data_IF_962105137946
#
_entry.id   IF_962105137946
#
_cell.length_a   1.000
_cell.length_b   1.000
_cell.length_c   1.000
_cell.angle_alpha   90.00
_cell.angle_beta   90.00
_cell.angle_gamma   90.00
#
_symmetry.space_group_name_H-M   'P 1'
#
loop_
_entity.id
_entity.type
_entity.pdbx_description
1 polymer ?
#
# COMPACT_ATOMS: atom_id res chain seq x y z
N UNK A 1 -10.60 -4.52 14.85
CA UNK A 1 -10.43 -5.09 13.38
C UNK A 1 -10.71 -4.58 12.22
N UNK A 2 -11.82 -4.80 12.00
CA UNK A 2 -12.93 -4.39 10.74
C UNK A 2 -12.94 -2.68 11.11
N UNK A 3 -12.97 -2.10 12.41
CA UNK A 3 -12.83 -0.73 12.16
C UNK A 3 -11.40 0.32 11.20
N UNK A 4 -10.20 -0.76 11.33
CA UNK A 4 -9.42 -0.48 10.74
C UNK A 4 -8.76 -0.47 9.37
N UNK A 5 -9.56 -1.50 8.69
CA UNK A 5 -9.41 -2.21 7.14
C UNK A 5 -9.47 -0.94 6.29
N UNK A 6 -10.48 0.05 6.70
CA UNK A 6 -10.30 0.77 5.12
C UNK A 6 -8.51 1.61 5.44
N UNK A 7 -7.97 1.75 6.77
CA UNK A 7 -6.86 2.30 6.49
C UNK A 7 -6.02 1.30 6.61
N UNK A 8 -6.12 -0.15 6.68
CA UNK A 8 -4.77 -0.96 6.32
C UNK A 8 -5.16 -1.15 4.87
N UNK A 9 -6.13 -1.61 4.45
CA UNK A 9 -6.49 -1.56 2.67
C UNK A 9 -6.31 -0.20 2.09
N UNK A 10 -7.65 0.33 1.48
CA UNK A 10 -7.36 1.39 0.84
C UNK A 10 -6.45 2.90 0.92
N UNK A 11 -6.79 2.72 2.21
CA UNK A 11 -6.11 3.67 2.78
C UNK A 11 -4.53 3.60 3.40
N UNK A 12 -3.95 2.29 2.94
CA UNK A 12 -2.82 1.91 4.04
C UNK A 12 -1.79 1.29 3.13
N UNK A 13 -0.98 0.07 3.48
CA UNK A 13 -0.07 -0.57 2.62
C UNK A 13 -0.23 -1.88 2.81
N UNK A 14 -0.81 -2.23 3.73
CA UNK A 14 -0.91 -2.92 4.33
C UNK A 14 -1.46 -4.71 3.50
N UNK A 15 -0.40 -5.44 3.11
CA UNK A 15 -0.50 -6.84 2.12
C UNK A 15 -0.98 -8.07 2.70
N UNK A 16 -0.81 -8.07 3.65
CA UNK A 16 -0.22 -9.51 4.62
C UNK A 16 -0.59 -9.28 6.44
N UNK A 17 -1.59 -10.06 6.88
CA UNK A 17 -1.48 -9.82 8.15
C UNK A 17 -1.76 -11.30 9.01
N UNK A 18 -0.51 -11.46 9.47
CA UNK A 18 -0.18 -12.62 10.37
C UNK A 18 -0.70 -12.76 11.71
N UNK A 19 -1.25 -13.87 11.97
CA UNK A 19 -1.35 -14.15 13.73
C UNK A 19 -0.47 -15.05 13.86
N UNK A 20 -0.15 -14.13 15.22
CA UNK A 20 0.86 -14.96 16.09
C UNK A 20 0.28 -15.74 17.52
N UNK A 21 -0.20 -16.80 17.91
CA UNK A 21 -0.83 -17.39 18.99
C UNK A 21 0.62 -17.86 20.10
N UNK A 22 0.62 -17.29 20.75
CA UNK A 22 2.18 -17.41 21.60
C UNK A 22 1.96 -18.31 22.86
N UNK A 23 0.89 -18.87 22.90
CA UNK A 23 0.37 -19.77 24.28
C UNK A 23 0.14 -20.73 24.29
N UNK A 24 0.36 -21.78 22.95
CA UNK A 24 -0.30 -22.12 22.50
C UNK A 24 0.11 -23.92 23.43
N UNK A 25 1.54 -23.84 24.76
CA UNK A 25 1.67 -24.82 25.56
C UNK A 25 1.21 -24.55 26.74
N UNK A 26 0.38 -23.30 26.98
CA UNK A 26 -0.02 -23.42 28.29
C UNK A 26 -1.44 -24.22 28.70
N UNK A 27 -1.58 -25.04 28.96
CA UNK A 27 -2.66 -25.66 28.47
C UNK A 27 -2.68 -26.66 29.95
N UNK A 28 -4.00 -26.54 30.67
CA UNK A 28 -4.46 -27.45 31.87
C UNK A 28 -5.27 -28.26 30.85
N UNK A 29 -5.08 -29.98 31.07
CA UNK A 29 -5.52 -31.10 30.28
C UNK A 29 -6.90 -31.02 30.62
N UNK A 30 -7.20 -31.55 31.73
CA UNK A 30 -8.53 -31.42 32.41
C UNK A 30 -9.57 -30.70 32.80
N UNK A 31 -9.06 -29.35 32.34
CA UNK A 31 -10.16 -28.63 32.68
C UNK A 31 -10.28 -27.99 31.18
N UNK A 32 -9.30 -28.51 29.60
CA UNK A 32 -9.44 -28.13 28.27
C UNK A 32 -10.57 -29.45 27.98
N UNK A 33 -10.69 -30.77 28.77
CA UNK A 33 -11.17 -32.12 27.81
C UNK A 33 -12.51 -31.51 28.68
N UNK A 34 -13.05 -30.87 30.04
CA UNK A 34 -14.08 -30.47 30.35
C UNK A 34 -15.07 -29.38 29.44
N UNK A 35 -13.99 -28.66 29.14
CA UNK A 35 -14.87 -27.56 28.23
C UNK A 35 -14.68 -28.10 26.85
N UNK A 36 -13.79 -28.39 26.24
CA UNK A 36 -14.08 -28.61 24.86
C UNK A 36 -14.86 -30.00 24.26
N UNK A 37 -15.16 -30.87 25.54
CA UNK A 37 -15.77 -31.83 25.38
C UNK A 37 -15.27 -33.08 23.88
N UNK A 38 -14.09 -32.84 23.53
CA UNK A 38 -13.91 -33.53 22.15
C UNK A 38 -14.07 -35.23 22.05
N UNK A 39 -15.10 -35.55 20.79
CA UNK A 39 -15.70 -36.62 20.81
C UNK A 39 -14.48 -37.68 20.99
N UNK A 40 -15.12 -38.55 21.63
CA UNK A 40 -14.24 -39.99 22.16
C UNK A 40 -13.12 -40.59 21.34
N UNK A 41 -13.24 -40.61 20.28
CA UNK A 41 -12.22 -41.25 19.11
C UNK A 41 -11.09 -40.05 18.74
N UNK A 42 -10.83 -39.13 19.12
CA UNK A 42 -9.74 -38.33 18.72
C UNK A 42 -8.57 -38.52 20.02
N UNK A 43 -8.27 -38.77 20.79
CA UNK A 43 -7.74 -39.15 21.95
C UNK A 43 -7.21 -40.85 22.03
N UNK A 44 -7.85 -41.29 21.74
CA UNK A 44 -7.61 -42.81 21.28
C UNK A 44 -6.33 -43.52 21.01
N UNK A 45 -5.78 -42.85 19.96
CA UNK A 45 -4.28 -43.47 19.70
C UNK A 45 -2.54 -42.66 19.79
N UNK A 46 -2.09 -43.32 20.76
CA UNK A 46 -0.53 -43.59 21.13
C UNK A 46 0.50 -42.07 21.23
N UNK A 47 -0.10 -40.68 21.28
CA UNK A 47 0.26 -39.46 21.79
C UNK A 47 -0.01 -39.48 23.03
N UNK A 48 1.52 -38.63 23.24
CA UNK A 48 0.70 -37.91 24.55
C UNK A 48 -0.78 -37.63 24.72
N UNK A 49 -1.42 -37.29 25.78
CA UNK A 49 -2.87 -36.90 26.13
C UNK A 49 -2.42 -35.38 25.81
N UNK A 50 -1.40 -34.75 26.10
CA UNK A 50 -1.52 -33.22 25.93
C UNK A 50 -0.90 -32.94 24.94
N UNK A 51 -0.31 -33.51 23.98
CA UNK A 51 -0.02 -33.27 22.58
C UNK A 51 -1.34 -33.41 21.81
N UNK A 52 -2.24 -33.97 22.04
CA UNK A 52 -3.93 -34.17 21.44
C UNK A 52 -4.69 -33.13 21.65
N UNK A 53 -4.29 -32.73 23.14
CA UNK A 53 -5.18 -31.33 23.58
C UNK A 53 -4.60 -29.87 22.97
N UNK A 54 -3.35 -29.58 22.72
CA UNK A 54 -2.97 -29.12 22.32
C UNK A 54 -2.69 -28.97 20.76
N UNK A 55 -2.64 -29.93 20.09
CA UNK A 55 -3.36 -29.93 18.49
C UNK A 55 -4.88 -29.10 18.07
N UNK A 56 -5.62 -30.30 19.10
CA UNK A 56 -6.95 -30.08 18.98
C UNK A 56 -7.17 -28.29 19.20
N UNK A 57 -7.04 -27.23 20.13
CA UNK A 57 -6.92 -26.17 20.64
C UNK A 57 -6.40 -25.47 19.56
N UNK A 58 -4.94 -25.84 18.99
CA UNK A 58 -4.81 -24.99 17.96
C UNK A 58 -5.64 -24.78 16.28
N UNK A 59 -5.83 -26.00 16.50
CA UNK A 59 -6.97 -26.02 15.20
C UNK A 59 -8.19 -25.16 15.48
N UNK A 60 -8.74 -25.03 16.32
CA UNK A 60 -9.91 -24.65 17.01
C UNK A 60 -9.56 -23.34 16.87
N UNK A 61 -8.88 -22.76 17.14
CA UNK A 61 -8.57 -21.28 17.30
C UNK A 61 -8.00 -20.82 16.15
N UNK A 62 -7.14 -21.10 15.41
CA UNK A 62 -6.39 -21.27 13.91
C UNK A 62 -8.36 -21.02 13.05
N UNK A 63 -9.18 -22.34 13.42
CA UNK A 63 -10.62 -22.17 12.89
C UNK A 63 -10.97 -20.78 12.73
N UNK A 64 -11.25 -21.00 14.15
CA UNK A 64 -11.67 -19.44 14.74
C UNK A 64 -11.11 -17.98 14.19
N UNK A 65 -10.23 -18.15 14.22
CA UNK A 65 -9.76 -16.77 13.44
C UNK A 65 -10.20 -16.73 11.97
N UNK A 66 -9.89 -17.74 11.42
CA UNK A 66 -10.02 -18.10 10.14
C UNK A 66 -11.48 -17.49 9.60
N UNK A 67 -12.41 -18.32 10.28
CA UNK A 67 -14.33 -18.29 10.16
C UNK A 67 -14.22 -16.84 10.65
N UNK A 68 -13.79 -16.06 11.70
CA UNK A 68 -14.02 -14.72 11.74
C UNK A 68 -13.77 -13.68 10.26
N UNK A 69 -12.48 -13.80 10.09
CA UNK A 69 -11.68 -13.56 8.86
C UNK A 69 -12.77 -13.42 7.93
N UNK A 70 -13.34 -15.15 7.75
CA UNK A 70 -14.18 -15.13 6.17
C UNK A 70 -15.99 -14.90 6.20
N UNK A 71 -16.37 -14.97 7.89
CA UNK A 71 -17.45 -14.18 8.02
C UNK A 71 -17.37 -12.38 8.43
N UNK A 72 -16.60 -11.54 8.20
CA UNK A 72 -16.33 -10.47 7.93
C UNK A 72 -16.56 -9.94 6.66
N UNK A 73 -17.92 -8.98 6.91
CA UNK A 73 -18.75 -8.70 5.83
C UNK A 73 -17.87 -7.69 4.61
N UNK A 74 -17.41 -6.93 4.84
CA UNK A 74 -16.28 -6.01 4.23
C UNK A 74 -15.37 -6.72 3.04
N UNK A 75 -16.00 -6.19 1.37
CA UNK A 75 -15.27 -6.58 0.34
C UNK A 75 -13.73 -6.37 0.54
N UNK A 76 -13.36 -5.53 1.44
CA UNK A 76 -11.69 -5.53 1.89
C UNK A 76 -11.18 -6.67 2.17
N UNK A 77 -11.91 -6.88 3.20
CA UNK A 77 -11.70 -7.97 3.95
C UNK A 77 -10.71 -9.49 2.86
N UNK A 78 -11.09 -10.00 2.03
CA UNK A 78 -10.94 -10.32 0.84
C UNK A 78 -9.58 -10.75 -0.12
N UNK A 79 -9.17 -8.66 0.50
CA UNK A 79 -7.98 -8.28 0.31
C UNK A 79 -6.81 -8.70 0.75
N UNK A 80 -6.39 -9.09 2.15
CA UNK A 80 -5.46 -9.88 3.01
C UNK A 80 -5.76 -11.21 2.65
N UNK A 81 -4.37 -11.34 2.96
CA UNK A 81 -3.62 -12.72 3.27
C UNK A 81 -3.62 -13.07 4.62
N UNK A 82 -3.95 -13.95 5.23
CA UNK A 82 -4.28 -14.26 6.87
C UNK A 82 -4.12 -15.42 7.38
N UNK A 83 -2.61 -15.48 7.61
CA UNK A 83 -2.28 -17.17 7.98
C UNK A 83 -2.03 -16.69 10.24
N UNK A 84 -2.01 -17.99 10.16
CA UNK A 84 -2.09 -18.18 11.85
C UNK A 84 -1.57 -19.04 12.43
N UNK A 85 -0.57 -18.31 12.78
CA UNK A 85 0.96 -19.40 13.47
C UNK A 85 0.45 -19.69 14.88
N UNK A 86 0.02 -21.21 15.55
CA UNK A 86 0.69 -21.13 16.85
C UNK A 86 1.56 -21.48 17.51
N UNK A 87 2.36 -21.02 18.44
CA UNK A 87 3.47 -21.27 18.47
C UNK A 87 3.63 -21.12 19.75
N UNK A 88 4.57 -21.96 20.47
CA UNK A 88 5.31 -22.23 21.94
C UNK A 88 5.85 -20.91 22.27
N UNK A 89 5.58 -19.86 22.69
CA UNK A 89 6.55 -18.96 23.81
C UNK A 89 7.89 -19.28 24.46
N UNK A 90 7.43 -20.68 25.22
CA UNK A 90 8.58 -21.20 26.07
C UNK A 90 9.51 -22.24 24.99
N UNK A 91 8.87 -22.99 24.10
CA UNK A 91 9.83 -23.19 23.31
C UNK A 91 10.66 -22.38 22.16
N UNK A 92 9.81 -21.78 21.78
CA UNK A 92 11.02 -20.64 21.62
C UNK A 92 12.14 -19.62 21.91
N UNK A 93 12.32 -19.58 23.21
CA UNK A 93 13.08 -19.02 24.27
C UNK A 93 14.17 -20.20 24.33
N UNK A 94 13.80 -21.69 24.87
CA UNK A 94 13.98 -22.46 25.45
C UNK A 94 14.34 -24.18 24.29
N UNK A 95 15.61 -23.96 23.76
CA UNK A 95 15.83 -25.12 23.11
C UNK A 95 15.74 -26.60 23.42
N UNK A 96 15.69 -26.30 25.04
CA UNK A 96 15.75 -27.92 25.78
C UNK A 96 13.94 -28.25 25.74
N UNK A 97 13.27 -27.33 25.31
CA UNK A 97 11.80 -27.78 25.66
C UNK A 97 11.27 -28.41 24.06
N UNK A 98 12.07 -29.91 24.00
CA UNK A 98 11.70 -30.80 22.82
C UNK A 98 10.56 -30.94 22.64
N UNK A 99 9.68 -29.78 21.53
CA UNK A 99 8.13 -29.83 21.11
C UNK A 99 8.26 -30.47 20.35
N UNK A 100 7.52 -31.81 19.45
CA UNK A 100 7.82 -32.29 18.28
C UNK A 100 7.66 -30.78 17.69
N UNK A 101 8.35 -30.49 16.24
CA UNK A 101 7.75 -29.66 15.13
C UNK A 101 6.47 -29.61 14.64
N UNK A 102 5.49 -30.76 15.07
CA UNK A 102 4.13 -31.06 14.60
C UNK A 102 3.62 -30.32 15.73
N UNK A 103 3.96 -29.70 16.94
CA UNK A 103 3.20 -29.65 18.16
C UNK A 103 3.25 -28.38 18.16
N UNK A 104 3.92 -27.14 17.83
CA UNK A 104 4.28 -25.96 17.60
C UNK A 104 4.82 -25.29 15.81
N UNK A 105 4.44 -24.40 15.45
CA UNK A 105 4.74 -23.84 14.01
C UNK A 105 5.77 -23.06 14.12
N UNK A 106 6.68 -23.03 15.22
CA UNK A 106 7.56 -22.55 14.67
C UNK A 106 8.96 -22.60 13.97
N UNK A 107 8.98 -23.52 13.24
CA UNK A 107 9.78 -23.63 11.64
C UNK A 107 8.98 -23.18 11.07
N UNK A 108 7.90 -23.15 10.97
CA UNK A 108 6.89 -22.52 9.57
C UNK A 108 7.10 -21.17 9.89
N UNK A 109 6.92 -20.40 10.88
CA UNK A 109 7.34 -19.13 11.09
C UNK A 109 8.13 -18.29 11.25
N UNK A 110 9.43 -19.31 11.19
CA UNK A 110 11.15 -18.93 11.00
C UNK A 110 11.02 -19.03 9.77
N UNK A 111 10.72 -19.85 8.85
CA UNK A 111 10.88 -20.23 7.50
C UNK A 111 9.96 -18.73 6.68
N UNK A 112 9.01 -18.24 7.11
CA UNK A 112 8.20 -16.67 6.67
C UNK A 112 9.13 -16.48 6.82
N UNK A 113 9.46 -15.63 8.34
CA UNK A 113 10.55 -14.53 8.42
C UNK A 113 11.62 -14.58 7.40
N UNK A 114 12.43 -15.75 7.74
CA UNK A 114 13.32 -15.94 6.48
C UNK A 114 13.60 -15.58 5.36
N UNK A 115 11.99 -16.43 4.87
CA UNK A 115 11.55 -16.18 3.27
C UNK A 115 11.56 -14.84 2.75
N UNK A 116 10.53 -13.68 3.93
CA UNK A 116 10.42 -12.64 3.69
C UNK A 116 12.29 -11.58 3.78
N UNK A 117 12.53 -11.96 4.72
CA UNK A 117 13.94 -11.02 4.90
C UNK A 117 14.82 -11.15 3.56
N UNK A 118 14.79 -12.53 3.02
CA UNK A 118 15.46 -12.73 2.12
C UNK A 118 15.24 -12.46 0.63
N UNK A 119 13.82 -12.31 0.65
CA UNK A 119 12.98 -11.18 -0.60
C UNK A 119 13.31 -9.79 -0.34
N UNK A 120 13.27 -9.30 0.50
CA UNK A 120 13.79 -8.05 0.85
C UNK A 120 15.13 -7.63 0.61
N UNK A 121 16.32 -8.56 1.18
CA UNK A 121 17.55 -8.34 0.66
C UNK A 121 17.92 -8.64 -0.36
N UNK A 122 17.31 -9.44 -0.94
CA UNK A 122 17.34 -9.82 -3.12
C UNK A 122 16.80 -8.44 -3.59
N UNK A 123 15.97 -8.36 -3.24
CA UNK A 123 15.09 -6.95 -3.96
C UNK A 123 16.13 -5.35 -3.73
N UNK A 124 16.92 -5.26 -2.27
CA UNK A 124 17.18 -3.96 -2.29
C UNK A 124 19.08 -4.73 -2.65
N UNK A 125 19.75 -5.98 -2.76
CA UNK A 125 20.84 -5.85 -3.57
C UNK A 125 20.90 -5.47 -4.87
N UNK A 126 19.52 -6.43 -6.12
CA UNK A 126 19.41 -5.91 -7.09
C UNK A 126 19.12 -4.63 -8.04
N UNK A 127 18.67 -3.51 -7.09
CA UNK A 127 18.87 -2.45 -7.04
C UNK A 127 20.18 -1.34 -7.06
N UNK A 128 20.81 -2.41 -5.87
CA UNK A 128 22.19 -1.83 -5.73
C UNK A 128 23.08 -1.97 -7.02
N UNK A 129 22.96 -3.39 -7.51
CA UNK A 129 23.97 -3.84 -8.55
C UNK A 129 23.26 -3.12 -9.97
N UNK A 130 22.29 -3.11 -9.84
CA UNK A 130 21.46 -2.64 -11.49
C UNK A 130 21.70 -0.96 -11.38
N UNK A 131 22.15 -0.31 -9.95
CA UNK A 131 22.48 1.69 -10.19
C UNK A 131 24.12 1.35 -10.73
N UNK A 132 24.71 0.18 -9.84
CA UNK A 132 26.42 0.03 -10.14
C UNK A 132 26.32 -0.41 -11.35
N UNK A 133 25.83 -1.54 -12.04
CA UNK A 133 26.17 -1.27 -13.62
C UNK A 133 25.60 -0.29 -14.63
N UNK A 134 24.46 0.14 -14.31
CA UNK A 134 24.61 1.92 -15.16
C UNK A 134 25.65 2.89 -14.83
N UNK A 135 26.81 3.23 -13.53
CA UNK A 135 27.09 3.94 -13.72
C UNK A 135 28.97 3.40 -14.31
N UNK A 136 28.90 1.92 -14.39
CA UNK A 136 30.00 1.20 -15.49
C UNK A 136 29.57 1.45 -16.92
N UNK A 137 28.32 1.22 -17.27
CA UNK A 137 27.71 1.01 -18.31
C UNK A 137 28.24 2.71 -18.82
N UNK A 138 27.70 3.70 -18.48
CA UNK A 138 27.94 5.20 -18.69
C UNK A 138 30.14 5.12 -19.26
N UNK A 139 30.42 4.79 -17.80
CA UNK A 139 32.16 5.07 -17.88
C UNK A 139 32.28 4.20 -19.27
N UNK A 140 32.38 3.16 -20.28
CA UNK A 140 32.02 2.44 -20.82
C UNK A 140 31.61 3.01 -22.10
N UNK A 141 30.52 3.43 -22.52
CA UNK A 141 30.26 4.66 -23.61
C UNK A 141 30.96 5.87 -23.61
N UNK A 142 31.60 6.19 -22.49
CA UNK A 142 32.20 7.78 -22.86
C UNK A 142 34.17 7.44 -23.28
N UNK A 143 34.18 6.01 -22.88
CA UNK A 143 35.40 5.41 -23.19
C UNK A 143 35.58 4.97 -24.41
N UNK A 144 34.76 4.77 -25.25
CA UNK A 144 34.45 4.51 -26.48
C UNK A 144 33.92 5.48 -27.51
N UNK A 145 34.23 7.01 -27.13
CA UNK A 145 33.29 7.83 -27.82
C UNK A 145 35.04 8.83 -28.15
N UNK A 146 35.63 7.85 -29.55
CA UNK A 146 36.39 8.25 -30.36
C UNK A 146 36.82 8.78 -31.36
N UNK A 147 35.49 8.94 -32.34
CA UNK A 147 35.34 9.06 -33.69
C UNK A 147 34.40 10.32 -33.87
N UNK A 148 35.02 11.19 -34.62
CA UNK A 148 34.17 12.18 -35.39
C UNK A 148 33.35 11.62 -36.35
N UNK A 149 33.17 11.22 -36.65
CA UNK A 149 32.11 9.98 -37.80
C UNK A 149 30.64 9.64 -36.74
N UNK A 150 31.13 9.25 -35.35
CA UNK A 150 29.89 9.19 -34.56
C UNK A 150 28.75 9.88 -34.51
N UNK A 151 29.25 11.82 -34.45
CA UNK A 151 28.67 12.62 -34.35
C UNK A 151 27.48 12.49 -34.34
N UNK A 152 27.02 12.26 -35.98
CA UNK A 152 25.76 12.04 -37.12
C UNK A 152 24.68 11.24 -36.06
N UNK A 153 25.14 10.18 -35.75
CA UNK A 153 24.05 9.00 -35.14
C UNK A 153 23.93 9.27 -34.04
N UNK A 154 24.96 9.65 -33.10
CA UNK A 154 24.71 10.30 -31.85
C UNK A 154 23.47 11.32 -31.70
N UNK A 155 23.37 12.22 -32.51
CA UNK A 155 22.53 13.49 -32.92
C UNK A 155 20.76 12.35 -33.24
N UNK A 156 21.24 11.97 -33.95
CA UNK A 156 20.01 10.93 -34.02
C UNK A 156 19.28 10.04 -33.41
N UNK A 157 20.29 9.47 -32.59
CA UNK A 157 19.99 8.88 -31.40
C UNK A 157 19.57 9.28 -30.40
N UNK A 158 19.74 10.47 -30.07
CA UNK A 158 19.34 11.53 -28.79
C UNK A 158 18.32 11.74 -29.67
N UNK A 159 18.00 12.67 -30.51
CA UNK A 159 16.71 12.76 -30.93
C UNK A 159 15.43 11.97 -30.64
N UNK A 160 15.72 10.74 -31.25
CA UNK A 160 14.80 9.30 -30.93
C UNK A 160 14.39 8.36 -29.61
N UNK A 161 15.81 9.55 -28.49
CA UNK A 161 15.27 9.05 -27.20
C UNK A 161 14.09 10.24 -26.56
N UNK A 162 14.43 11.42 -27.09
CA UNK A 162 13.44 12.50 -27.14
C UNK A 162 12.04 13.13 -27.48
N UNK A 163 12.26 12.14 -28.92
CA UNK A 163 10.82 11.95 -29.17
C UNK A 163 10.17 10.66 -28.78
N UNK A 164 10.70 9.39 -28.33
CA UNK A 164 10.55 8.31 -27.25
C UNK A 164 9.73 8.80 -26.06
N UNK A 165 10.05 9.60 -25.41
CA UNK A 165 10.02 10.45 -24.29
C UNK A 165 8.82 11.00 -24.01
N UNK A 166 8.75 12.00 -25.30
CA UNK A 166 7.35 12.88 -25.52
C UNK A 166 6.04 11.93 -25.44
N UNK A 167 6.23 11.18 -26.77
CA UNK A 167 5.63 9.73 -27.11
C UNK A 167 5.15 8.94 -25.70
N UNK A 168 5.65 8.61 -25.32
CA UNK A 168 5.54 7.65 -23.83
C UNK A 168 5.02 8.37 -22.65
N UNK A 169 5.48 9.68 -22.64
CA UNK A 169 4.64 10.90 -21.71
C UNK A 169 3.22 11.32 -21.91
N UNK A 170 2.59 11.35 -23.20
CA UNK A 170 1.45 11.69 -23.92
C UNK A 170 0.58 10.17 -24.04
N UNK A 171 0.89 8.93 -23.99
CA UNK A 171 0.13 7.80 -23.72
C UNK A 171 0.18 7.98 -22.32
N UNK A 172 1.29 7.93 -21.12
CA UNK A 172 1.04 8.00 -19.85
C UNK A 172 0.13 8.64 -19.26
N UNK A 173 -0.07 10.04 -19.68
CA UNK A 173 -0.52 11.38 -19.42
C UNK A 173 -2.17 10.77 -19.98
N UNK A 174 -2.83 10.28 -21.10
CA UNK A 174 -3.78 9.50 -21.37
C UNK A 174 -4.73 8.80 -20.76
N UNK A 175 -3.92 7.78 -19.86
CA UNK A 175 -4.28 7.11 -19.26
C UNK A 175 -4.82 7.11 -17.96
N UNK A 176 -3.98 8.42 -17.40
CA UNK A 176 -4.18 9.13 -16.05
C UNK A 176 -5.40 9.66 -16.22
N UNK A 177 -5.31 10.79 -17.43
CA UNK A 177 -6.81 11.08 -17.22
C UNK A 177 -7.96 10.54 -17.65
N UNK A 178 -7.76 9.20 -17.91
CA UNK A 178 -9.04 8.40 -18.19
C UNK A 178 -9.38 8.31 -16.80
N UNK A 179 -8.31 7.58 -15.97
CA UNK A 179 -9.03 6.95 -14.68
C UNK A 179 -9.27 8.38 -13.74
N UNK A 180 -8.69 9.80 -14.04
CA UNK A 180 -9.36 10.94 -13.53
C UNK A 180 -10.60 11.34 -13.55
N UNK A 181 -11.44 10.93 -14.64
CA UNK A 181 -12.41 11.27 -15.44
C UNK A 181 -13.66 9.55 -14.66
N UNK A 182 -13.00 8.59 -14.50
CA UNK A 182 -13.61 7.67 -13.74
C UNK A 182 -13.92 7.74 -12.33
N UNK A 183 -13.03 8.23 -11.49
CA UNK A 183 -13.07 8.87 -10.18
C UNK A 183 -14.14 9.73 -9.95
N UNK A 184 -13.76 10.89 -10.72
CA UNK A 184 -14.44 11.79 -10.89
C UNK A 184 -15.93 11.90 -11.00
N UNK A 185 -16.34 10.70 -11.76
CA UNK A 185 -17.76 10.38 -12.05
C UNK A 185 -18.18 9.67 -10.61
N UNK A 186 -17.36 8.87 -9.93
CA UNK A 186 -17.67 8.23 -8.88
C UNK A 186 -17.59 8.96 -7.74
N UNK A 187 -16.98 9.71 -7.54
CA UNK A 187 -16.64 10.94 -6.31
C UNK A 187 -18.02 11.69 -6.54
N UNK A 188 -18.47 11.65 -7.59
CA UNK A 188 -19.76 12.88 -8.04
C UNK A 188 -21.09 12.06 -7.23
N UNK A 189 -21.45 10.86 -7.53
CA UNK A 189 -22.35 9.75 -7.27
C UNK A 189 -22.30 9.77 -5.70
N UNK A 190 -21.17 9.61 -5.34
CA UNK A 190 -21.20 9.85 -3.77
C UNK A 190 -21.16 10.66 -3.19
N UNK A 191 -21.40 12.07 -3.59
CA UNK A 191 -21.16 13.89 -3.17
C UNK A 191 -22.97 13.40 -2.93
N UNK A 192 -23.84 13.05 -4.16
CA UNK A 192 -24.97 13.48 -4.59
C UNK A 192 -25.82 12.70 -2.97
N UNK A 193 -25.19 11.22 -3.05
CA UNK A 193 -25.74 10.33 -2.09
C UNK A 193 -25.40 10.54 -0.51
N UNK A 194 -24.60 11.32 -0.36
CA UNK A 194 -23.81 11.64 0.88
C UNK A 194 -25.18 13.34 0.92
N UNK A 195 -25.16 13.86 0.44
CA UNK A 195 -26.18 15.10 0.69
C UNK A 195 -27.69 15.00 0.97
N UNK A 196 -27.91 13.75 0.05
CA UNK A 196 -28.79 13.27 0.28
C UNK A 196 -29.50 12.62 1.49
N UNK A 197 -28.46 11.76 2.31
CA UNK A 197 -28.00 10.46 3.24
C UNK A 197 -27.61 11.02 4.51
N UNK A 198 -26.71 11.58 4.80
CA UNK A 198 -25.69 12.38 5.82
C UNK A 198 -26.56 12.21 7.00
N UNK A 199 -27.57 12.98 7.22
CA UNK A 199 -28.47 13.05 8.33
C UNK A 199 -29.02 11.54 9.15
N UNK A 200 -29.22 11.24 7.84
CA UNK A 200 -30.36 9.66 8.19
C UNK A 200 -29.18 8.88 8.98
N UNK A 201 -27.85 8.69 8.30
CA UNK A 201 -26.49 7.89 8.35
C UNK A 201 -26.00 8.15 9.63
N UNK A 202 -25.94 9.60 10.08
CA UNK A 202 -25.15 10.20 10.85
C UNK A 202 -26.34 9.85 12.71
N UNK A 203 -27.30 9.84 12.36
CA UNK A 203 -28.66 10.02 13.57
C UNK A 203 -28.00 8.81 14.23
N UNK A 204 -28.04 7.38 13.75
CA UNK A 204 -28.25 6.28 14.58
C UNK A 204 -26.80 6.47 15.09
N UNK A 205 -25.86 6.62 14.68
CA UNK A 205 -24.48 6.87 15.36
C UNK A 205 -24.13 7.80 16.34
N UNK A 206 -24.84 8.86 16.52
CA UNK A 206 -25.51 9.83 17.64
C UNK A 206 -25.68 8.76 18.50
N UNK A 207 -27.70 8.21 18.42
CA UNK A 207 -28.00 7.59 19.10
C UNK A 207 -27.47 6.72 20.12
N UNK A 208 -26.12 5.97 19.34
CA UNK A 208 -25.55 5.02 19.66
C UNK A 208 -24.62 5.34 21.26
N UNK A 209 -24.01 7.10 20.92
CA UNK A 209 -23.54 7.51 22.10
C UNK A 209 -24.29 8.28 23.27
N UNK A 210 -25.51 8.35 23.00
CA UNK A 210 -26.28 9.25 24.21
C UNK A 210 -26.64 8.62 25.47
N UNK A 211 -25.90 6.81 25.77
CA UNK A 211 -26.67 6.50 26.67
C UNK A 211 -25.72 7.47 28.51
N UNK A 212 -24.72 7.97 27.48
CA UNK A 212 -23.68 9.12 28.13
C UNK A 212 -23.32 10.46 27.68
N UNK A 213 -23.77 11.43 28.48
CA UNK A 213 -23.71 13.05 28.15
C UNK A 213 -22.12 12.81 27.96
N UNK A 214 -21.23 12.64 28.73
CA UNK A 214 -19.60 12.77 28.92
C UNK A 214 -19.34 12.15 27.52
N UNK A 215 -19.82 10.94 26.53
CA UNK A 215 -19.32 10.59 25.90
C UNK A 215 -19.80 11.68 24.36
N UNK A 216 -20.58 11.76 24.28
CA UNK A 216 -21.16 12.86 23.11
C UNK A 216 -20.54 14.21 23.43
N UNK A 217 -20.47 14.62 24.84
CA UNK A 217 -19.40 15.55 24.69
C UNK A 217 -17.56 15.18 24.13
N UNK A 218 -17.05 14.32 24.62
CA UNK A 218 -15.97 13.79 24.32
C UNK A 218 -15.55 13.43 22.80
N UNK A 219 -16.76 12.90 22.29
CA UNK A 219 -16.91 13.30 21.03
C UNK A 219 -16.46 14.52 19.79
N UNK A 220 -17.36 15.34 20.84
CA UNK A 220 -17.65 16.59 19.65
C UNK A 220 -15.98 17.46 20.34
N UNK A 221 -15.47 17.23 21.62
CA UNK A 221 -14.29 17.95 22.05
C UNK A 221 -13.25 16.99 21.26
N UNK A 222 -13.02 15.81 20.71
CA UNK A 222 -12.37 15.27 19.86
C UNK A 222 -12.36 15.42 18.20
N UNK A 223 -13.59 16.55 17.85
CA UNK A 223 -13.45 16.62 16.64
C UNK A 223 -14.39 15.59 15.95
N UNK A 224 -15.32 15.24 16.42
CA UNK A 224 -16.28 13.87 15.72
C UNK A 224 -15.51 12.62 16.37
N UNK A 225 -14.37 12.22 16.97
CA UNK A 225 -13.93 11.03 17.45
C UNK A 225 -14.15 10.83 18.73
N UNK A 226 -14.09 8.98 19.05
CA UNK A 226 -14.43 9.01 20.10
C UNK A 226 -14.16 7.51 20.86
N UNK A 227 -13.16 7.22 21.27
CA UNK A 227 -12.58 5.58 21.75
C UNK A 227 -13.46 5.44 22.95
N UNK A 228 -14.34 4.51 23.12
CA UNK A 228 -15.09 4.06 24.35
C UNK A 228 -14.06 2.58 24.66
N UNK A 229 -13.76 3.01 26.13
CA UNK A 229 -13.06 1.91 26.78
C UNK A 229 -13.40 0.70 26.45
N UNK A 230 -15.37 0.39 26.48
CA UNK A 230 -16.21 -0.75 26.44
C UNK A 230 -16.44 -1.04 25.06
N UNK A 231 -16.24 -0.57 23.98
CA UNK A 231 -16.49 -0.68 22.65
C UNK A 231 -15.10 -1.08 22.01
N UNK A 232 -15.37 -2.56 20.98
CA UNK A 232 -14.31 -2.59 19.86
C UNK A 232 -14.19 -2.17 18.54
N UNK A 233 -14.51 -0.81 17.93
CA UNK A 233 -14.61 -0.30 17.46
C UNK A 233 -14.79 1.78 18.25
N UNK A 234 -14.00 2.57 17.69
CA UNK A 234 -13.93 3.72 17.69
C UNK A 234 -15.66 4.52 17.24
N UNK A 235 -16.14 5.33 17.38
CA UNK A 235 -17.13 5.93 17.01
C UNK A 235 -16.84 7.31 15.36
N UNK A 236 -16.59 7.01 14.29
CA UNK A 236 -16.10 8.44 13.88
C UNK A 236 -17.12 9.37 13.25
N UNK A 237 -17.51 10.20 13.73
CA UNK A 237 -18.96 10.56 12.99
C UNK A 237 -18.37 11.33 11.31
N UNK A 238 -16.78 11.65 10.77
CA UNK A 238 -16.20 11.88 9.97
C UNK A 238 -16.32 11.41 8.68
N UNK A 239 -16.08 9.41 9.40
CA UNK A 239 -15.89 8.49 8.65
C UNK A 239 -17.55 8.04 8.64
N UNK A 240 -18.39 8.22 9.17
CA UNK A 240 -19.43 8.23 8.81
C UNK A 240 -20.22 8.88 7.99
N UNK A 241 -20.10 10.09 7.94
CA UNK A 241 -20.09 11.05 6.40
C UNK A 241 -19.85 10.73 5.07
N UNK A 242 -18.71 10.65 5.21
CA UNK A 242 -17.58 9.90 4.00
C UNK A 242 -17.99 8.74 3.83
N UNK A 243 -19.12 7.61 4.18
CA UNK A 243 -19.38 6.65 4.03
C UNK A 243 -19.63 6.63 2.71
N UNK A 244 -20.42 7.52 2.21
CA UNK A 244 -21.23 7.06 0.87
C UNK A 244 -20.21 7.44 -0.34
N UNK A 245 -19.17 8.45 -0.03
CA UNK A 245 -18.09 8.92 -0.84
C UNK A 245 -17.04 7.69 -1.33
N UNK A 246 -16.92 6.87 0.08
CA UNK A 246 -15.77 5.39 0.06
C UNK A 246 -17.19 4.47 -0.93
N UNK A 247 -17.70 4.15 -0.17
CA UNK A 247 -18.61 3.03 -1.20
C UNK A 247 -18.86 3.07 -2.63
N UNK A 248 -18.16 4.92 -3.01
CA UNK A 248 -18.54 4.87 -5.00
C UNK A 248 -16.96 4.90 -5.46
N UNK A 249 -16.46 5.31 -4.51
CA UNK A 249 -14.51 5.40 -5.09
C UNK A 249 -14.03 3.81 -4.65
N UNK A 250 -14.53 3.43 -3.59
CA UNK A 250 -13.41 2.61 -2.99
C UNK A 250 -12.93 0.95 -4.53
N UNK A 251 -14.14 0.69 -5.14
CA UNK A 251 -13.83 -0.13 -6.20
C UNK A 251 -12.81 0.50 -7.16
N UNK A 252 -13.00 1.49 -7.98
CA UNK A 252 -12.48 2.11 -9.06
C UNK A 252 -10.92 2.39 -8.25
N UNK A 253 -10.88 3.29 -7.39
CA UNK A 253 -9.97 3.61 -6.70
C UNK A 253 -8.95 2.41 -5.98
N UNK A 254 -9.36 1.11 -5.71
CA UNK A 254 -8.40 -0.11 -5.57
C UNK A 254 -7.85 0.02 -6.84
N UNK A 255 -8.66 -0.37 -8.40
CA UNK A 255 -7.91 -0.71 -9.31
C UNK A 255 -7.03 0.17 -9.95
N UNK A 256 -7.26 1.53 -9.36
CA UNK A 256 -5.89 2.53 -9.41
C UNK A 256 -4.72 2.33 -8.99
N UNK A 257 -4.85 2.09 -7.44
CA UNK A 257 -4.18 2.08 -6.37
C UNK A 257 -3.70 1.22 -5.79
N UNK A 258 -3.95 -0.44 -6.57
CA UNK A 258 -3.92 -1.47 -5.45
C UNK A 258 -3.32 -1.63 -4.73
N UNK A 259 -3.62 -2.44 -3.48
CA UNK A 259 -2.57 -2.57 -2.04
C UNK A 259 -1.50 -3.47 -2.31
N UNK A 260 -1.66 -4.36 -2.97
CA UNK A 260 -0.43 -5.66 -3.70
C UNK A 260 -0.83 -4.97 -4.93
N UNK A 261 1.11 -4.84 -5.36
CA UNK A 261 1.26 -4.53 -7.21
C UNK A 261 1.72 -5.53 -7.82
N UNK A 262 1.64 -7.36 -7.49
CA UNK A 262 1.10 -8.20 -7.61
C UNK A 262 0.08 -8.51 -8.13
N UNK A 263 -0.76 -7.51 -8.04
CA UNK A 263 -2.52 -7.79 -8.78
C UNK A 263 -1.79 -7.28 -9.81
N UNK A 264 -2.28 -7.65 -11.24
CA UNK A 264 -2.30 -7.23 -12.47
C UNK A 264 -3.87 -6.66 -12.86
N UNK A 265 -3.88 -5.31 -12.90
CA UNK A 265 -5.77 -4.71 -13.05
C UNK A 265 -5.71 -4.10 -14.27
N UNK A 266 -4.66 -3.72 -15.11
CA UNK A 266 -4.25 -3.69 -16.27
C UNK A 266 -4.39 -2.10 -16.28
N UNK A 267 -5.31 -1.27 -15.09
CA UNK A 267 -5.10 -0.04 -14.70
C UNK A 267 -4.58 0.77 -13.49
N UNK A 268 -3.98 -0.16 -12.90
CA UNK A 268 -2.64 0.67 -11.70
C UNK A 268 -1.63 1.57 -12.31
N UNK A 269 -1.75 2.57 -11.55
CA UNK A 269 -0.70 3.35 -12.09
C UNK A 269 0.49 2.51 -11.89
N UNK A 270 0.68 1.68 -11.13
CA UNK A 270 2.18 1.02 -11.04
C UNK A 270 2.26 0.43 -12.26
N UNK A 271 1.48 -0.29 -12.92
CA UNK A 271 1.77 -1.00 -14.02
C UNK A 271 1.77 0.03 -15.04
N UNK A 272 1.37 1.45 -15.23
CA UNK A 272 1.46 2.43 -16.16
C UNK A 272 2.66 2.68 -16.44
N UNK A 273 3.05 3.01 -14.99
CA UNK A 273 4.83 3.25 -14.71
C UNK A 273 5.66 2.10 -15.03
N UNK A 274 5.31 0.60 -14.98
CA UNK A 274 6.19 -0.12 -15.62
C UNK A 274 6.14 -0.23 -16.96
N UNK A 275 5.11 0.14 -17.82
CA UNK A 275 4.88 -0.32 -19.00
C UNK A 275 5.24 1.06 -20.14
N UNK A 276 5.56 2.19 -19.02
CA UNK A 276 6.16 3.58 -19.36
C UNK A 276 7.56 2.82 -20.05
N UNK A 277 8.21 3.39 -21.70
CA UNK A 277 9.53 3.10 -21.74
C UNK A 277 9.86 4.25 -22.84
N UNK A 278 11.08 4.29 -22.83
CA UNK A 278 11.83 5.48 -23.93
C UNK A 278 12.19 4.53 -24.74
N UNK A 279 12.73 3.33 -24.54
CA UNK A 279 13.70 2.84 -25.06
C UNK A 279 13.23 1.47 -26.31
N UNK A 280 13.09 1.52 -27.59
CA UNK A 280 12.51 0.41 -28.56
C UNK A 280 13.33 -0.57 -28.51
N UNK A 281 12.41 -1.73 -28.13
CA UNK A 281 13.23 -2.90 -28.36
C UNK A 281 13.80 -3.68 -29.66
N UNK A 282 13.42 -2.82 -30.97
CA UNK A 282 13.75 -3.68 -31.97
C UNK A 282 15.46 -3.05 -32.67
N UNK A 283 16.48 -1.82 -31.59
CA UNK A 283 17.52 -1.74 -32.15
C UNK A 283 18.26 -2.52 -31.39
N UNK A 284 19.41 -3.45 -31.87
CA UNK A 284 20.30 -4.28 -31.17
C UNK A 284 21.45 -3.80 -31.48
N UNK A 285 22.11 -2.99 -30.71
CA UNK A 285 23.65 -2.73 -30.92
C UNK A 285 24.63 -3.62 -30.54
N UNK A 286 26.07 -4.26 -30.90
CA UNK A 286 26.71 -4.93 -30.74
C UNK A 286 27.21 -4.59 -29.17
N UNK A 287 28.08 -5.69 -28.10
CA UNK A 287 28.28 -5.31 -27.48
C UNK A 287 29.62 -4.32 -26.97
N UNK A 288 30.46 -4.27 -28.37
CA UNK A 288 31.50 -3.34 -28.47
C UNK A 288 30.76 -2.01 -28.56
N UNK A 289 29.74 -1.68 -28.80
CA UNK A 289 29.33 -0.66 -29.58
C UNK A 289 28.94 0.64 -28.55
N UNK A 290 29.67 1.71 -28.14
CA UNK A 290 29.22 2.82 -27.35
C UNK A 290 27.32 2.68 -27.28
N UNK A 291 26.70 3.06 -28.34
CA UNK A 291 25.31 2.39 -28.29
C UNK A 291 25.01 1.81 -27.15
N UNK A 292 25.24 0.62 -27.34
CA UNK A 292 25.17 -0.35 -26.33
C UNK A 292 25.16 -0.60 -24.94
N UNK A 293 26.16 0.01 -24.60
CA UNK A 293 26.42 0.86 -23.35
C UNK A 293 25.51 2.36 -22.83
N UNK A 294 25.36 3.19 -24.02
CA UNK A 294 24.40 4.33 -23.62
C UNK A 294 22.92 3.43 -23.42
N UNK A 295 22.35 2.35 -24.41
CA UNK A 295 21.26 2.28 -24.12
C UNK A 295 20.59 1.41 -22.97
N UNK A 296 22.05 0.87 -22.14
CA UNK A 296 21.85 0.21 -21.28
C UNK A 296 22.19 0.72 -20.00
N UNK A 297 22.40 1.80 -20.04
CA UNK A 297 22.83 2.65 -19.16
C UNK A 297 21.46 3.78 -19.01
N UNK A 298 20.89 4.15 -19.85
CA UNK A 298 19.29 4.09 -20.07
C UNK A 298 18.12 3.23 -19.64
N UNK A 299 18.34 1.95 -20.02
CA UNK A 299 17.68 1.41 -19.27
C UNK A 299 17.84 1.18 -17.67
N UNK A 300 19.19 1.47 -17.30
CA UNK A 300 19.29 1.35 -15.54
C UNK A 300 18.09 2.89 -15.08
N UNK A 301 18.82 3.62 -15.95
CA UNK A 301 18.50 5.12 -15.05
C UNK A 301 16.78 5.07 -15.25
N UNK A 302 16.12 4.41 -16.09
CA UNK A 302 14.83 4.18 -16.45
C UNK A 302 13.84 3.54 -15.03
N UNK A 303 14.56 2.51 -15.19
CA UNK A 303 14.21 1.40 -14.18
C UNK A 303 14.36 2.30 -12.40
N UNK A 304 15.47 2.46 -12.65
CA UNK A 304 15.76 3.41 -11.44
C UNK A 304 14.48 5.03 -10.99
N UNK A 305 14.33 5.08 -11.92
CA UNK A 305 12.75 6.35 -11.67
C UNK A 305 11.84 5.83 -11.59
N UNK A 306 11.55 4.59 -11.97
CA UNK A 306 10.73 4.00 -11.96
C UNK A 306 9.98 3.17 -10.67
N UNK A 307 11.43 2.46 -9.90
CA UNK A 307 11.26 2.27 -9.03
C UNK A 307 11.50 3.05 -7.62
N UNK A 308 11.97 4.65 -7.97
CA UNK A 308 11.22 5.64 -7.11
C UNK A 308 10.17 6.25 -7.13
N UNK A 309 9.47 6.26 -8.05
CA UNK A 309 8.38 6.65 -8.80
C UNK A 309 7.51 5.37 -7.68
N UNK A 310 7.41 4.55 -7.97
CA UNK A 310 6.36 3.37 -7.42
C UNK A 310 6.63 3.21 -5.80
N UNK A 311 7.55 3.41 -5.09
CA UNK A 311 7.73 3.95 -3.74
C UNK A 311 6.72 4.72 -3.35
N UNK A 312 6.89 6.09 -4.10
CA UNK A 312 6.65 7.84 -3.71
C UNK A 312 4.98 7.89 -3.86
N UNK A 313 4.87 6.80 -4.97
CA UNK A 313 2.95 6.63 -5.30
C UNK A 313 2.16 6.26 -4.11
N UNK A 314 2.65 4.60 -3.38
CA UNK A 314 2.37 4.20 -2.25
C UNK A 314 2.40 4.84 -1.15
N UNK A 315 3.19 5.88 -1.07
CA UNK A 315 2.91 7.27 -0.11
C UNK A 315 1.51 8.23 0.09
N UNK A 316 1.82 8.35 -1.47
CA UNK A 316 0.90 9.38 -1.94
C UNK A 316 -0.66 8.95 -1.91
N UNK A 317 -0.76 7.46 -2.20
CA UNK A 317 -2.17 7.29 -1.97
C UNK A 317 -2.53 7.11 -0.62
N UNK A 318 -2.05 6.95 0.40
CA UNK A 318 -2.68 6.95 1.72
C UNK A 318 -3.06 8.77 1.97
N UNK A 319 -1.78 9.33 1.22
CA UNK A 319 -2.33 11.16 1.57
C UNK A 319 -3.68 11.16 0.92
N UNK A 320 -3.98 10.67 -0.47
CA UNK A 320 -4.84 10.96 -1.42
C UNK A 320 -6.43 10.99 -0.66
N UNK A 321 -6.16 9.65 -0.18
CA UNK A 321 -7.25 8.25 0.22
C UNK A 321 -8.41 9.47 1.69
N UNK A 322 -6.89 9.32 2.57
CA UNK A 322 -7.32 10.43 3.98
C UNK A 322 -7.78 11.87 3.53
N UNK A 323 -7.88 12.31 2.70
CA UNK A 323 -7.80 13.39 2.48
C UNK A 323 -9.85 13.96 2.34
N UNK A 324 -10.80 12.84 2.89
CA UNK A 324 -12.10 12.70 2.08
C UNK A 324 -12.05 12.76 3.47
N UNK A 325 -11.77 11.84 4.58
CA UNK A 325 -12.49 12.55 5.91
C UNK A 325 -11.61 13.71 6.55
N UNK A 326 -10.73 14.27 6.03
CA UNK A 326 -9.61 15.38 7.11
C UNK A 326 -10.52 16.36 6.71
N UNK A 327 -10.93 16.75 5.20
CA UNK A 327 -12.14 17.73 4.54
C UNK A 327 -13.19 17.68 5.23
N UNK A 328 -13.93 17.02 5.94
CA UNK A 328 -15.07 16.45 6.32
C UNK A 328 -15.15 17.30 7.96
N UNK A 329 -13.78 16.99 8.45
CA UNK A 329 -13.47 16.96 9.99
C UNK A 329 -13.28 18.06 9.94
N UNK A 330 -12.49 19.02 8.94
CA UNK A 330 -12.30 20.74 9.40
C UNK A 330 -12.90 21.07 8.83
N UNK A 331 -14.25 20.85 7.80
CA UNK A 331 -15.68 22.01 8.05
C UNK A 331 -16.39 21.69 9.10
N UNK A 332 -16.48 20.38 9.70
CA UNK A 332 -16.77 20.32 10.92
C UNK A 332 -16.63 20.41 12.03
N UNK A 333 -15.79 20.89 11.64
CA UNK A 333 -14.85 21.71 13.05
C UNK A 333 -15.26 22.58 14.40
N UNK A 334 -16.20 23.71 13.70
CA UNK A 334 -16.84 24.43 14.00
C UNK A 334 -17.95 24.35 14.46
N UNK A 335 -18.82 23.36 14.33
CA UNK A 335 -20.26 22.61 14.58
C UNK A 335 -19.71 21.81 15.67
N UNK A 336 -18.50 20.89 15.50
CA UNK A 336 -17.83 20.10 17.27
C UNK A 336 -17.79 20.92 18.50
N UNK A 337 -16.81 21.88 18.17
CA UNK A 337 -16.66 23.24 19.04
C UNK A 337 -17.67 23.78 19.62
N UNK A 338 -18.91 24.42 18.79
CA UNK A 338 -20.10 24.39 19.44
C UNK A 338 -20.75 23.50 19.94
N UNK A 339 -20.81 22.51 19.89
CA UNK A 339 -21.75 21.38 20.28
C UNK A 339 -20.83 21.44 21.73
N UNK A 340 -19.52 20.98 21.72
CA UNK A 340 -18.95 20.46 22.77
C UNK A 340 -18.72 22.06 24.20
N UNK A 341 -19.46 22.46 23.77
CA UNK A 341 -19.69 23.77 24.56
C UNK A 341 -21.25 24.39 25.65
N UNK A 342 -21.85 22.96 24.86
CA UNK A 342 -23.13 23.06 25.34
C UNK A 342 -23.35 22.59 26.88
N UNK A 343 -24.05 22.97 27.66
CA UNK A 343 -23.79 22.54 29.20
C UNK A 343 -25.43 22.67 29.94
N UNK A 344 -25.11 22.29 30.79
CA UNK A 344 -26.63 22.26 31.57
C UNK A 344 -27.76 21.13 31.14
N UNK A 345 -28.87 21.69 31.42
CA UNK A 345 -30.29 20.61 31.60
C UNK A 345 -30.46 20.46 30.14
N UNK A 346 -30.40 19.43 29.87
CA UNK A 346 -31.05 19.37 28.16
C UNK A 346 -29.72 19.32 27.21
N UNK A 347 -28.44 19.24 27.72
CA UNK A 347 -27.15 19.59 27.01
C UNK A 347 -27.23 18.56 25.93
N UNK A 348 -27.54 17.53 26.01
CA UNK A 348 -27.49 16.45 25.19
C UNK A 348 -28.06 16.18 24.43
N UNK A 349 -29.14 16.55 23.90
CA UNK A 349 -30.10 16.80 23.40
C UNK A 349 -29.50 18.30 22.62
N UNK A 350 -29.39 19.21 23.08
CA UNK A 350 -28.28 20.57 22.63
C UNK A 350 -27.59 20.52 21.59
N UNK A 351 -26.50 19.34 21.91
CA UNK A 351 -25.46 18.88 21.43
C UNK A 351 -25.90 18.18 19.96
N UNK A 352 -26.88 17.23 19.71
CA UNK A 352 -27.28 16.38 19.14
C UNK A 352 -27.55 17.06 18.42
N UNK A 353 -28.18 18.42 18.20
CA UNK A 353 -29.30 18.88 17.52
C UNK A 353 -28.44 20.31 16.77
N UNK A 354 -27.36 20.47 17.43
CA UNK A 354 -26.55 21.41 17.07
C UNK A 354 -25.14 20.74 15.55
N UNK A 355 -25.14 19.62 16.07
CA UNK A 355 -24.43 18.56 15.58
C UNK A 355 -25.37 18.79 13.93
N UNK A 356 -26.21 18.21 13.98
CA UNK A 356 -27.62 17.57 13.17
C UNK A 356 -27.77 19.12 12.28
N UNK A 357 -27.40 20.10 12.60
CA UNK A 357 -27.79 21.66 12.04
C UNK A 357 -26.85 22.15 11.45
N UNK A 358 -25.49 21.61 11.96
CA UNK A 358 -24.43 22.01 10.95
C UNK A 358 -24.20 20.84 9.94
N UNK A 359 -24.79 19.64 10.23
CA UNK A 359 -24.54 19.06 8.92
C UNK A 359 -25.19 19.41 7.88
N UNK A 360 -26.90 19.53 8.15
CA UNK A 360 -27.28 20.23 7.20
C UNK A 360 -27.14 21.18 6.66
N UNK A 361 -26.34 22.89 6.90
CA UNK A 361 -26.13 24.22 6.86
C UNK A 361 -25.12 23.28 5.95
N UNK A 362 -23.68 22.35 6.43
CA UNK A 362 -22.65 22.21 5.53
C UNK A 362 -22.69 21.00 4.24
N UNK A 363 -23.75 19.87 4.43
CA UNK A 363 -23.63 19.04 3.22
C UNK A 363 -23.62 19.26 2.11
N UNK A 364 -23.64 20.34 1.82
CA UNK A 364 -23.74 20.53 -0.09
C UNK A 364 -21.99 21.14 -0.34
N UNK A 365 -21.83 21.81 0.56
CA UNK A 365 -20.21 22.28 0.84
C UNK A 365 -19.11 21.77 0.90
N UNK A 366 -19.36 20.89 2.35
CA UNK A 366 -18.45 19.73 2.87
C UNK A 366 -18.13 18.74 1.96
N UNK A 367 -19.04 18.16 1.14
CA UNK A 367 -19.18 17.13 0.21
C UNK A 367 -18.27 17.42 -0.87
N UNK A 368 -18.45 18.59 -1.55
CA UNK A 368 -18.28 19.17 -2.59
C UNK A 368 -16.35 19.52 -2.45
N UNK A 369 -16.15 20.33 -1.64
CA UNK A 369 -14.65 20.48 -1.15
C UNK A 369 -14.00 19.17 -0.87
N UNK A 370 -14.33 18.15 0.07
CA UNK A 370 -13.75 17.00 -0.39
C UNK A 370 -13.49 16.54 -1.86
N UNK A 371 -14.33 16.53 -2.60
CA UNK A 371 -14.05 16.18 -4.20
C UNK A 371 -13.19 16.68 -4.61
N UNK A 372 -13.17 18.47 -4.89
CA UNK A 372 -12.25 19.46 -4.79
C UNK A 372 -10.66 18.93 -4.83
N UNK A 373 -10.46 18.86 -3.14
CA UNK A 373 -9.68 18.69 -2.46
C UNK A 373 -8.71 17.11 -2.99
N UNK A 374 -9.60 16.41 -3.11
CA UNK A 374 -9.34 14.68 -3.38
C UNK A 374 -8.96 14.78 -4.85
N UNK A 375 -9.55 15.34 -6.02
CA UNK A 375 -9.35 15.50 -7.29
C UNK A 375 -8.08 16.25 -7.86
N UNK A 376 -8.05 17.50 -6.82
CA UNK A 376 -6.90 18.54 -6.80
C UNK A 376 -5.57 17.51 -6.46
N UNK A 377 -5.22 16.76 -5.60
CA UNK A 377 -4.19 16.11 -5.29
C UNK A 377 -3.83 14.79 -5.97
N UNK A 378 -5.19 14.20 -6.36
CA UNK A 378 -5.17 12.76 -7.52
C UNK A 378 -4.10 13.46 -8.79
N UNK A 379 -4.79 15.04 -9.40
CA UNK A 379 -4.01 15.61 -10.55
C UNK A 379 -2.59 15.80 -10.29
N UNK A 380 -2.18 16.10 -9.41
CA UNK A 380 -0.94 16.36 -8.80
C UNK A 380 -0.42 15.55 -8.28
N UNK A 381 -0.44 13.65 -8.12
CA UNK A 381 0.20 12.90 -8.12
C UNK A 381 0.46 13.13 -9.42
N UNK A 382 -0.39 12.46 -10.50
CA UNK A 382 -0.36 11.81 -11.96
C UNK A 382 0.54 12.92 -12.64
N UNK A 383 0.96 14.60 -12.53
CA UNK A 383 1.63 15.70 -12.84
C UNK A 383 3.22 15.49 -12.53
N UNK A 384 2.97 15.00 -11.11
CA UNK A 384 4.36 14.72 -10.71
C UNK A 384 4.93 13.30 -11.13
N UNK A 385 4.37 12.53 -11.37
CA UNK A 385 4.77 11.27 -12.29
C UNK A 385 5.37 11.32 -13.47
N UNK A 386 4.52 12.08 -14.03
CA UNK A 386 4.99 12.90 -15.83
C UNK A 386 6.09 13.53 -15.55
N UNK A 387 5.77 14.71 -14.63
CA UNK A 387 7.54 15.56 -14.54
C UNK A 387 8.31 14.90 -14.01
N UNK A 388 8.36 13.78 -13.28
CA UNK A 388 10.12 13.10 -12.71
C UNK A 388 10.40 12.47 -13.90
N UNK A 389 9.84 11.72 -14.17
CA UNK A 389 9.94 11.02 -15.49
C UNK A 389 10.66 11.67 -16.38
N UNK A 390 10.05 12.97 -17.08
CA UNK A 390 10.39 13.59 -17.68
C UNK A 390 11.57 14.54 -17.53
N UNK A 391 11.56 14.88 -16.39
CA UNK A 391 13.12 15.58 -15.85
C UNK A 391 14.35 15.50 -15.76
N UNK A 392 14.65 13.53 -15.33
CA UNK A 392 15.42 12.77 -14.80
C UNK A 392 15.64 11.68 -15.72
N UNK A 393 14.66 11.33 -16.87
CA UNK A 393 15.48 10.75 -18.14
C UNK A 393 15.72 11.85 -19.25
N UNK A 394 15.63 13.16 -19.52
CA UNK A 394 16.43 14.34 -20.25
C UNK A 394 17.62 14.31 -19.65
N UNK A 395 17.54 14.88 -18.12
CA UNK A 395 19.22 14.75 -17.85
C UNK A 395 19.89 13.42 -17.88
N UNK A 396 19.29 12.47 -17.72
CA UNK A 396 20.11 11.08 -18.32
C UNK A 396 20.34 11.24 -20.03
N UNK A 397 19.87 11.52 -20.56
CA UNK A 397 19.78 11.41 -22.40
C UNK A 397 20.47 13.14 -22.50
N UNK A 398 20.82 13.71 -22.05
CA UNK A 398 21.69 14.79 -21.80
C UNK A 398 23.02 14.54 -21.60
N UNK A 399 23.28 13.64 -20.88
CA UNK A 399 24.65 13.32 -19.64
C UNK A 399 24.75 12.24 -20.95
N UNK A 400 24.34 11.45 -21.37
CA UNK A 400 24.73 10.43 -22.66
C UNK A 400 25.81 10.87 -23.49
N UNK A 401 25.21 12.14 -23.73
CA UNK A 401 25.35 12.43 -25.14
C UNK A 401 25.94 13.99 -25.18
N UNK A 402 26.39 14.47 -23.78
CA UNK A 402 27.48 15.26 -23.76
C UNK A 402 29.36 15.14 -23.92
N UNK A 403 29.67 15.83 -24.50
CA UNK A 403 31.01 15.49 -24.68
C UNK A 403 31.99 15.70 -23.69
N UNK A 404 32.49 14.06 -23.53
CA UNK A 404 33.22 14.50 -22.15
C UNK A 404 34.39 14.69 -22.33
N UNK A 405 35.33 15.73 -22.13
CA UNK A 405 36.78 16.29 -21.64
C UNK A 405 37.45 14.57 -22.20
N UNK A 406 38.36 14.60 -22.93
CA UNK A 406 39.39 13.66 -23.39
C UNK A 406 40.31 12.90 -21.59
N UNK A 407 39.68 12.70 -21.27
CA UNK A 407 39.69 12.21 -19.82
C UNK A 407 40.39 10.40 -20.15
N UNK A 408 41.58 9.61 -19.94
CA UNK A 408 41.50 8.51 -20.08
C UNK A 408 40.88 7.88 -19.01
N UNK A 409 39.25 7.49 -19.25
CA UNK A 409 38.69 7.05 -18.35
C UNK A 409 38.91 5.48 -18.38
N UNK A 410 38.78 4.64 -17.25
CA UNK A 410 39.30 3.14 -16.95
C UNK A 410 38.56 2.40 -17.80
N UNK A 411 39.13 1.22 -18.25
CA UNK A 411 38.46 -0.02 -18.81
C UNK A 411 37.80 -0.24 -18.13
N UNK A 412 36.37 -0.77 -18.13
CA UNK A 412 35.81 -1.06 -16.90
C UNK A 412 34.65 -2.63 -17.58
N UNK A 413 35.24 -2.90 -18.53
CA UNK A 413 34.72 -4.18 -19.17
C UNK A 413 34.53 -5.25 -18.60
N UNK A 414 35.15 -5.09 -17.71
CA UNK A 414 35.96 -7.11 -16.76
C UNK A 414 34.69 -6.74 -15.50
N UNK A 415 34.49 -5.51 -15.09
CA UNK A 415 33.71 -5.21 -13.87
C UNK A 415 32.07 -5.60 -14.36
N UNK A 416 31.73 -4.90 -15.67
CA UNK A 416 30.36 -5.15 -16.53
C UNK A 416 30.16 -6.66 -16.09
N UNK A 417 30.68 -7.53 -16.99
CA UNK A 417 30.97 -9.02 -17.15
C UNK A 417 30.80 -9.35 -15.56
N UNK A 418 31.45 -9.12 -15.27
CA UNK A 418 31.21 -9.67 -13.18
C UNK A 418 29.88 -8.96 -12.91
N UNK A 419 29.32 -8.07 -12.74
CA UNK A 419 27.87 -7.68 -12.76
C UNK A 419 26.84 -8.06 -13.37
N UNK A 420 27.22 -8.86 -14.68
CA UNK A 420 26.18 -9.35 -15.36
C UNK A 420 25.62 -10.61 -15.23
N UNK A 421 27.13 -11.46 -14.52
CA UNK A 421 27.00 -12.94 -13.79
C UNK A 421 26.66 -12.62 -12.54
N UNK A 422 27.03 -11.98 -11.44
CA UNK A 422 26.10 -11.40 -10.13
C UNK A 422 25.08 -11.29 -10.67
N UNK A 423 24.15 -10.46 -11.13
CA UNK A 423 22.71 -10.22 -11.63
C UNK A 423 22.27 -11.53 -12.22
N UNK A 424 22.52 -12.09 -12.41
CA UNK A 424 22.24 -13.56 -13.28
C UNK A 424 21.81 -14.32 -11.89
N UNK A 425 22.34 -14.71 -11.26
CA UNK A 425 23.11 -15.51 -9.89
C UNK A 425 21.86 -14.90 -8.61
N UNK A 426 21.59 -13.65 -8.82
CA UNK A 426 20.54 -13.04 -8.40
C UNK A 426 19.22 -13.28 -8.55
N UNK A 427 19.33 -13.41 -10.11
CA UNK A 427 17.52 -13.62 -10.95
C UNK A 427 17.55 -15.22 -10.82
N UNK A 428 18.86 -16.00 -10.15
CA UNK A 428 17.95 -17.48 -10.43
C UNK A 428 17.41 -18.23 -9.29
N UNK A 429 17.89 -17.33 -7.87
CA UNK A 429 17.87 -17.51 -6.42
C UNK A 429 16.71 -16.78 -5.91
#
# INVERSE_FOLDING_TARGET
>A
MEHCMQDLGPGGQCKTINFICTRTDDINIKEYQRSARPSGDQFTSGKNLKTACIHHRNKTAKDSVKNKFETMKSKDFRRFTADVFTVSSKAYFDADLQMDQNETEIPKLQDLLKNTNKSIRRELTRDYVNQAKGVLFFIQSIKLDTNEGMAKLKATVCKDYYESLEKALKELNSQFNSHYKIIEQCFSKGVEKSVEQCVSTTKPVIASVKPSDKTLQALCKNKGYYWPKNKDAPVDLNKCLAKHIYENIDEEFNLIFPVDSKIKTGKSVQEQIDKFSIIQNGTVYAPSSMLYHIQNFMKTEETKVKTFLKSDVVQRKINIYSLIQTTIQDQMTAGYKKAAEKRGLGAMGKRETTIIETIELLKDSMFKDAKIQFLKEFKSVTNYIGKTLKTELSKSVERSFSQSSKASLMDVSTEIETLETLSEHIAEI
#
